data_IF_727501592847
#
_entry.id   IF_727501592847
#
_cell.length_a   1.000
_cell.length_b   1.000
_cell.length_c   1.000
_cell.angle_alpha   90.00
_cell.angle_beta   90.00
_cell.angle_gamma   90.00
#
_symmetry.space_group_name_H-M   'P 1'
#
loop_
_entity.id
_entity.type
_entity.pdbx_description
1 polymer ?
#
# COMPACT_ATOMS: atom_id res chain seq x y z
N UNK A 1 -20.39 -39.57 -32.63
CA UNK A 1 -19.97 -38.42 -33.50
C UNK A 1 -19.75 -37.82 -32.79
N UNK A 2 -20.08 -37.55 -31.01
CA UNK A 2 -19.59 -36.24 -30.01
C UNK A 2 -18.43 -36.31 -29.47
N UNK A 3 -17.54 -37.71 -29.42
CA UNK A 3 -16.17 -37.76 -28.50
C UNK A 3 -15.06 -37.08 -29.07
N UNK A 4 -14.94 -37.09 -30.36
CA UNK A 4 -13.59 -36.34 -31.30
C UNK A 4 -14.52 -34.76 -31.03
N UNK A 5 -15.14 -34.08 -31.04
CA UNK A 5 -15.38 -32.57 -30.69
C UNK A 5 -15.24 -32.55 -29.13
N UNK A 6 -15.75 -33.47 -28.68
CA UNK A 6 -15.62 -33.28 -26.56
C UNK A 6 -14.43 -33.10 -26.60
N UNK A 7 -13.36 -34.07 -27.05
CA UNK A 7 -11.83 -33.97 -26.34
C UNK A 7 -11.70 -32.83 -26.94
N UNK A 8 -11.65 -32.20 -28.52
CA UNK A 8 -10.82 -31.28 -28.90
C UNK A 8 -11.72 -29.76 -27.72
N UNK A 9 -12.87 -29.73 -27.63
CA UNK A 9 -13.30 -29.23 -26.56
C UNK A 9 -12.65 -28.75 -25.25
N UNK A 10 -12.02 -29.86 -24.77
CA UNK A 10 -11.62 -30.10 -23.15
C UNK A 10 -9.96 -29.66 -23.40
N UNK A 11 -9.69 -29.58 -24.56
CA UNK A 11 -8.07 -29.75 -24.81
C UNK A 11 -8.04 -27.71 -25.05
N UNK A 12 -9.18 -27.61 -25.69
CA UNK A 12 -8.97 -26.03 -25.33
C UNK A 12 -9.27 -25.40 -24.72
N UNK A 13 -10.15 -25.76 -23.88
CA UNK A 13 -10.42 -25.26 -22.03
C UNK A 13 -9.44 -25.30 -21.43
N UNK A 14 -8.54 -26.46 -20.85
CA UNK A 14 -7.79 -26.51 -20.40
C UNK A 14 -6.42 -25.40 -20.84
N UNK A 15 -6.12 -25.88 -22.24
CA UNK A 15 -4.89 -25.37 -22.66
C UNK A 15 -5.24 -23.34 -22.46
N UNK A 16 -6.58 -22.63 -23.17
CA UNK A 16 -6.62 -21.43 -23.00
C UNK A 16 -6.81 -21.05 -21.56
N UNK A 17 -8.01 -22.06 -20.97
CA UNK A 17 -7.78 -21.64 -19.17
C UNK A 17 -6.87 -21.61 -18.59
N UNK A 18 -6.11 -22.59 -18.37
CA UNK A 18 -5.11 -22.88 -17.77
C UNK A 18 -3.83 -21.75 -18.23
N UNK A 19 -3.65 -21.25 -19.34
CA UNK A 19 -3.30 -20.22 -19.64
C UNK A 19 -3.51 -18.95 -19.03
N UNK A 20 -4.71 -18.12 -18.96
CA UNK A 20 -5.27 -17.12 -18.59
C UNK A 20 -5.07 -16.82 -17.32
N UNK A 21 -5.52 -18.28 -16.43
CA UNK A 21 -5.39 -18.46 -15.15
C UNK A 21 -3.78 -18.00 -14.48
N UNK A 22 -2.69 -18.78 -15.36
CA UNK A 22 -1.32 -18.75 -14.76
C UNK A 22 -0.93 -17.52 -15.28
N UNK A 23 -1.07 -16.73 -16.30
CA UNK A 23 -0.91 -15.51 -17.13
C UNK A 23 -1.62 -14.11 -15.77
N UNK A 24 -2.99 -14.39 -15.55
CA UNK A 24 -3.50 -13.48 -14.48
C UNK A 24 -3.07 -13.79 -13.07
N UNK A 25 -2.76 -15.09 -12.58
CA UNK A 25 -2.03 -15.37 -11.18
C UNK A 25 -0.16 -14.52 -11.20
N UNK A 26 0.36 -14.59 -12.19
CA UNK A 26 1.47 -14.12 -12.56
C UNK A 26 1.73 -12.12 -12.49
N UNK A 27 0.19 -11.78 -12.95
CA UNK A 27 -0.06 -10.32 -13.05
C UNK A 27 -0.54 -9.89 -11.46
N UNK A 28 -0.98 -10.70 -10.93
CA UNK A 28 -1.59 -10.58 -9.28
C UNK A 28 -0.17 -10.58 -8.47
N UNK A 29 1.21 -11.39 -8.86
CA UNK A 29 2.00 -11.76 -7.16
C UNK A 29 3.30 -10.59 -7.66
N UNK A 30 3.06 -9.87 -8.86
CA UNK A 30 4.01 -8.26 -8.51
C UNK A 30 3.18 -7.52 -9.33
N UNK A 31 3.12 -5.95 -8.20
CA UNK A 31 2.49 -4.72 -8.45
C UNK A 31 3.38 -4.29 -9.68
N UNK A 32 4.66 -4.70 -9.93
CA UNK A 32 5.24 -3.91 -10.51
C UNK A 32 7.16 -3.88 -10.60
N UNK A 33 8.40 -3.48 -11.36
CA UNK A 33 9.12 -3.76 -11.28
C UNK A 33 9.82 -2.34 -10.57
N UNK A 34 11.00 -2.48 -9.81
CA UNK A 34 11.58 -1.06 -9.08
C UNK A 34 11.50 -0.64 -8.30
N UNK A 35 10.47 -1.69 -6.74
CA UNK A 35 10.34 -1.17 -5.79
C UNK A 35 11.54 -0.34 -4.94
N UNK A 36 11.45 0.63 -4.33
CA UNK A 36 12.00 2.13 -3.30
C UNK A 36 11.61 0.64 -1.76
N UNK A 37 12.73 0.04 -1.20
CA UNK A 37 12.05 0.13 0.25
C UNK A 37 13.06 0.99 1.02
N UNK A 38 12.29 1.60 2.27
CA UNK A 38 12.62 2.39 3.25
C UNK A 38 12.05 1.92 4.32
N UNK A 39 12.68 1.55 5.26
CA UNK A 39 12.56 0.58 6.62
C UNK A 39 10.73 -0.28 6.27
N UNK A 40 9.42 -0.11 6.75
CA UNK A 40 9.30 -0.81 6.48
C UNK A 40 8.19 -0.61 5.12
N UNK A 41 8.27 1.05 4.65
CA UNK A 41 7.37 1.57 3.22
C UNK A 41 8.39 1.14 2.08
N UNK A 42 7.68 0.78 1.25
CA UNK A 42 8.05 0.30 -0.39
C UNK A 42 7.04 1.60 -0.81
N UNK A 43 7.90 2.18 -1.56
CA UNK A 43 6.73 2.53 -3.42
C UNK A 43 7.67 2.67 -4.46
N UNK A 44 7.04 2.50 -5.53
CA UNK A 44 7.52 2.38 -6.61
C UNK A 44 7.44 3.43 -7.69
N UNK A 45 8.42 4.31 -7.82
CA UNK A 45 8.49 5.79 -8.74
C UNK A 45 8.57 4.81 -10.19
N UNK A 46 9.31 4.49 -10.79
CA UNK A 46 9.16 4.44 -11.98
C UNK A 46 7.89 3.57 -12.93
N UNK A 47 7.27 2.87 -11.81
CA UNK A 47 6.19 2.91 -12.37
C UNK A 47 5.60 4.54 -13.12
N UNK A 48 5.53 5.47 -12.64
CA UNK A 48 4.61 6.25 -12.50
C UNK A 48 5.68 7.13 -13.69
N UNK A 49 6.21 6.93 -14.68
CA UNK A 49 7.25 7.17 -15.67
C UNK A 49 6.70 6.76 -17.49
N UNK A 50 7.04 7.03 -18.27
CA UNK A 50 7.16 6.50 -19.76
C UNK A 50 7.89 5.56 -19.69
N UNK A 51 8.55 4.46 -18.44
CA UNK A 51 9.49 3.73 -18.55
C UNK A 51 9.20 2.11 -18.18
N UNK A 52 8.31 2.74 -17.45
CA UNK A 52 7.61 1.74 -16.40
C UNK A 52 7.34 0.76 -17.68
N UNK A 53 7.38 -0.45 -17.32
CA UNK A 53 7.44 -2.27 -17.48
C UNK A 53 5.89 -2.61 -18.66
N UNK A 54 5.37 -3.12 -19.40
CA UNK A 54 4.34 -3.72 -20.11
C UNK A 54 3.94 -4.13 -19.36
N UNK A 55 4.02 -5.05 -17.91
CA UNK A 55 2.83 -5.33 -17.07
C UNK A 55 2.62 -4.62 -15.91
N UNK A 56 3.23 -3.46 -15.22
CA UNK A 56 2.95 -2.45 -14.53
C UNK A 56 1.87 -1.56 -15.78
N UNK A 57 1.79 -1.15 -16.91
CA UNK A 57 1.41 -0.36 -17.77
C UNK A 57 -0.22 -1.47 -18.20
N UNK A 58 -0.38 -2.29 -18.30
CA UNK A 58 -1.17 -3.56 -17.74
C UNK A 58 -2.19 -3.44 -16.79
N UNK A 59 -1.75 -3.92 -15.65
CA UNK A 59 -2.06 -3.71 -14.06
C UNK A 59 -2.67 -2.46 -13.97
N UNK A 60 -2.24 -1.30 -14.14
CA UNK A 60 -3.06 -0.14 -14.15
C UNK A 60 -3.85 0.51 -15.13
N UNK A 61 -4.01 -0.41 -16.17
CA UNK A 61 -5.38 -0.24 -17.54
C UNK A 61 -6.38 -0.84 -16.21
N UNK A 62 -6.28 -2.34 -16.08
CA UNK A 62 -6.95 -3.04 -15.05
C UNK A 62 -7.14 -2.59 -14.20
N UNK A 63 -6.46 -1.68 -13.34
CA UNK A 63 -7.08 -1.44 -11.90
C UNK A 63 -7.94 0.05 -11.56
N UNK A 64 -7.83 0.76 -13.39
CA UNK A 64 -8.70 1.99 -13.68
C UNK A 64 -8.23 2.99 -12.87
N UNK A 65 -7.13 2.99 -11.83
CA UNK A 65 -6.63 4.29 -10.89
C UNK A 65 -5.84 5.39 -11.94
N UNK A 66 -5.89 6.35 -11.84
CA UNK A 66 -5.13 7.68 -11.91
C UNK A 66 -4.09 7.48 -11.12
N UNK A 67 -2.95 8.19 -11.63
CA UNK A 67 -2.33 7.70 -11.30
C UNK A 67 -1.07 9.14 -11.14
N UNK A 68 -0.45 9.85 -10.13
CA UNK A 68 0.05 11.17 -10.02
C UNK A 68 1.25 10.77 -10.86
N UNK A 69 1.42 12.19 -11.65
CA UNK A 69 2.73 12.27 -12.78
C UNK A 69 3.94 12.10 -11.95
N UNK A 70 4.87 12.27 -11.90
CA UNK A 70 6.47 12.18 -11.40
C UNK A 70 6.67 13.56 -10.66
N UNK A 71 5.80 14.77 -10.87
CA UNK A 71 5.97 15.94 -9.94
C UNK A 71 4.61 16.23 -8.90
N UNK A 72 3.73 15.43 -9.32
CA UNK A 72 2.46 15.09 -9.07
C UNK A 72 2.25 14.41 -7.25
N UNK A 73 2.91 13.31 -7.02
CA UNK A 73 2.91 12.76 -5.73
C UNK A 73 3.70 11.20 -5.88
N UNK A 74 4.17 10.81 -4.97
CA UNK A 74 4.40 9.23 -4.47
C UNK A 74 3.66 8.68 -3.46
N UNK A 75 3.05 7.44 -3.88
CA UNK A 75 2.53 6.17 -2.94
C UNK A 75 3.41 5.54 -2.56
N UNK A 76 3.72 5.84 -0.83
CA UNK A 76 4.21 4.51 0.02
C UNK A 76 3.12 3.55 0.50
N UNK A 77 3.63 2.14 0.31
CA UNK A 77 2.85 1.20 0.94
C UNK A 77 3.50 0.99 2.10
N UNK A 78 2.99 0.26 3.27
CA UNK A 78 3.63 -0.81 3.98
C UNK A 78 2.48 -2.33 4.35
N UNK A 79 3.51 -3.00 4.28
CA UNK A 79 2.43 -4.55 4.81
C UNK A 79 3.05 -5.24 5.43
N UNK A 80 4.32 -4.54 6.35
CA UNK A 80 5.17 -5.17 7.39
C UNK A 80 5.66 -4.01 8.57
N UNK A 81 5.76 -4.02 9.55
CA UNK A 81 6.95 -3.38 10.74
C UNK A 81 8.13 -3.16 10.41
N UNK A 82 8.53 -2.57 10.82
CA UNK A 82 9.98 -2.37 10.79
C UNK A 82 11.26 -3.43 11.00
N UNK A 83 10.47 -4.62 12.17
CA UNK A 83 11.09 -5.60 12.01
C UNK A 83 10.53 -6.74 11.00
N UNK A 84 9.80 -6.20 10.29
CA UNK A 84 9.73 -7.34 8.82
C UNK A 84 8.36 -8.22 9.24
N UNK A 85 8.11 -7.71 10.12
CA UNK A 85 6.54 -8.97 10.72
C UNK A 85 5.31 -7.89 10.09
N UNK A 86 4.65 -8.92 9.65
CA UNK A 86 3.69 -9.05 8.60
C UNK A 86 1.76 -8.08 9.88
N UNK A 87 1.40 -7.00 9.01
CA UNK A 87 0.38 -5.92 9.76
C UNK A 87 -0.71 -7.01 9.70
N UNK A 88 -1.23 -7.07 10.80
CA UNK A 88 -2.18 -7.63 11.30
C UNK A 88 -3.25 -7.02 12.65
N UNK A 89 -4.55 -6.67 12.04
CA UNK A 89 -5.31 -5.91 12.90
C UNK A 89 -5.48 -6.46 14.43
N UNK A 90 -5.32 -7.31 14.84
CA UNK A 90 -5.25 -7.89 15.88
C UNK A 90 -4.36 -7.68 16.98
N UNK A 91 -3.21 -6.83 16.40
CA UNK A 91 -1.96 -6.04 16.97
C UNK A 91 -1.81 -4.80 17.10
N UNK A 92 -1.50 -4.10 18.03
CA UNK A 92 -1.29 -2.28 18.07
C UNK A 92 0.04 -2.07 17.42
N UNK A 93 0.54 -0.69 16.46
CA UNK A 93 1.46 -0.23 15.88
C UNK A 93 1.59 1.02 16.28
N UNK A 94 2.57 1.67 15.93
CA UNK A 94 2.80 2.91 16.22
C UNK A 94 3.76 3.60 15.22
N UNK A 95 3.57 4.12 14.44
CA UNK A 95 4.12 5.11 13.27
C UNK A 95 4.48 6.68 13.95
N UNK A 96 6.22 6.86 14.20
CA UNK A 96 6.57 8.11 14.83
C UNK A 96 7.28 8.48 13.44
N UNK A 97 7.80 9.80 13.99
CA UNK A 97 9.05 10.71 13.46
C UNK A 97 8.59 11.72 12.12
N UNK A 98 9.01 11.90 10.83
CA UNK A 98 8.63 12.61 10.23
C UNK A 98 8.13 11.59 8.59
N UNK A 99 7.42 12.66 8.00
CA UNK A 99 7.56 11.94 6.45
C UNK A 99 8.82 13.26 5.45
N UNK A 100 8.78 12.32 4.56
CA UNK A 100 9.28 13.29 3.40
C UNK A 100 9.11 14.62 2.99
N UNK A 101 9.67 15.76 2.84
CA UNK A 101 9.29 16.98 2.27
C UNK A 101 7.89 16.77 1.21
N UNK A 102 6.54 17.16 2.05
CA UNK A 102 5.80 17.03 0.53
C UNK A 102 4.25 18.38 1.03
N UNK A 103 3.89 18.58 0.15
CA UNK A 103 3.02 19.87 0.47
C UNK A 103 1.52 19.46 1.51
N UNK A 104 1.50 18.12 1.34
CA UNK A 104 0.05 17.66 1.88
C UNK A 104 0.69 15.83 1.53
N UNK A 105 0.26 15.12 2.62
CA UNK A 105 0.10 13.75 3.32
C UNK A 105 -1.13 13.12 3.51
N UNK A 106 -1.72 12.28 2.75
CA UNK A 106 -2.41 11.49 3.43
C UNK A 106 -1.84 10.19 3.86
N UNK A 107 -2.86 9.54 5.24
CA UNK A 107 -2.55 8.33 5.84
C UNK A 107 -3.54 7.39 5.62
N UNK A 108 -3.78 6.40 5.67
CA UNK A 108 -4.97 5.08 5.36
C UNK A 108 -4.69 3.83 5.82
N UNK A 109 -5.77 3.30 6.89
CA UNK A 109 -5.99 2.07 6.26
C UNK A 109 -6.28 1.52 5.24
N UNK A 110 -5.82 -0.17 4.82
CA UNK A 110 -6.10 -0.20 3.01
C UNK A 110 -5.77 -1.88 3.39
N UNK A 111 -7.17 -2.47 2.63
CA UNK A 111 -7.29 -4.38 2.65
C UNK A 111 -5.99 -4.40 1.78
N UNK A 112 -5.56 -5.54 1.80
CA UNK A 112 -4.83 -6.14 0.93
C UNK A 112 -5.29 -6.04 -0.49
N UNK A 113 -5.90 -5.24 -1.26
CA UNK A 113 -6.07 -4.96 -2.71
C UNK A 113 -5.65 -3.13 -3.08
N UNK A 114 -5.24 -2.82 -1.53
CA UNK A 114 -5.22 -1.24 -1.55
C UNK A 114 -6.53 -0.32 -1.86
N UNK A 115 -7.41 -1.09 -0.95
CA UNK A 115 -8.80 0.02 -1.26
C UNK A 115 -8.93 0.36 0.16
N UNK A 116 -9.38 1.41 0.53
CA UNK A 116 -9.91 1.28 1.92
C UNK A 116 -10.49 0.34 2.66
N UNK A 117 -9.43 0.17 4.36
CA UNK A 117 -10.22 -0.71 4.55
C UNK A 117 -11.44 -0.37 5.39
N UNK A 118 -12.53 -1.50 5.78
CA UNK A 118 -14.02 -1.59 6.56
C UNK A 118 -13.81 -1.14 7.57
N UNK A 119 -13.47 -0.42 8.55
CA UNK A 119 -13.61 0.29 9.71
C UNK A 119 -14.82 0.30 9.89
N UNK A 120 -14.82 0.12 11.72
CA UNK A 120 -16.36 0.87 12.40
C UNK A 120 -16.66 1.93 11.56
N UNK A 121 -17.97 2.53 11.72
CA UNK A 121 -18.91 3.89 11.16
C UNK A 121 -18.02 4.69 12.28
N UNK A 122 -17.80 6.21 11.57
CA UNK A 122 -17.40 6.98 12.86
C UNK A 122 -16.20 6.95 12.79
N UNK A 123 -15.26 5.56 13.28
CA UNK A 123 -13.64 5.78 13.06
C UNK A 123 -13.13 6.34 12.54
N UNK A 124 -11.80 6.86 12.85
CA UNK A 124 -10.69 7.75 11.79
C UNK A 124 -10.25 6.70 10.88
N UNK A 125 -10.71 6.24 9.44
CA UNK A 125 -9.96 5.59 8.44
C UNK A 125 -9.07 5.84 7.73
N UNK A 126 -8.59 7.65 8.24
CA UNK A 126 -7.39 8.18 7.17
C UNK A 126 -7.31 9.34 7.90
N UNK A 127 -5.60 9.65 8.14
CA UNK A 127 -5.15 11.14 8.59
C UNK A 127 -4.39 11.66 7.39
N UNK A 128 -4.54 13.04 7.85
CA UNK A 128 -3.89 13.81 6.78
C UNK A 128 -3.10 14.94 7.16
N UNK A 129 -1.75 15.69 6.95
CA UNK A 129 -1.18 16.60 7.13
C UNK A 129 -1.46 17.66 8.07
N UNK A 130 -2.67 17.90 7.33
CA UNK A 130 -3.55 19.08 8.42
C UNK A 130 -3.77 19.36 9.43
N UNK A 131 -4.31 17.38 9.92
CA UNK A 131 -5.18 16.87 10.84
C UNK A 131 -4.76 16.69 11.89
N UNK A 132 -3.72 16.36 11.93
CA UNK A 132 -2.23 15.02 12.40
C UNK A 132 -1.71 16.68 13.56
N UNK A 133 -2.06 15.99 14.92
CA UNK A 133 -1.22 16.43 16.05
C UNK A 133 0.54 16.42 15.92
N UNK A 134 1.27 17.73 15.83
CA UNK A 134 2.61 17.25 15.49
C UNK A 134 3.26 18.05 16.94
N UNK A 135 4.77 17.25 17.38
CA UNK A 135 5.53 17.97 18.23
C UNK A 135 5.83 19.25 17.91
N UNK A 136 6.67 19.67 18.49
CA UNK A 136 7.54 21.13 18.87
C UNK A 136 8.55 20.90 17.27
N UNK A 137 9.17 19.73 17.44
CA UNK A 137 9.97 19.35 16.25
C UNK A 137 9.21 18.73 14.87
N UNK A 138 8.06 19.08 14.64
CA UNK A 138 7.31 18.67 13.49
C UNK A 138 6.97 17.38 13.37
N UNK A 139 7.56 16.56 14.39
CA UNK A 139 7.55 15.12 14.02
C UNK A 139 6.05 14.96 14.57
N UNK A 140 5.54 13.61 14.35
CA UNK A 140 4.10 13.42 15.02
C UNK A 140 4.66 11.80 15.43
N UNK A 141 3.51 11.26 15.90
CA UNK A 141 2.89 9.85 16.64
C UNK A 141 1.73 9.73 15.76
N UNK A 142 1.63 8.16 15.52
CA UNK A 142 0.03 7.91 15.24
C UNK A 142 0.13 6.38 15.95
N UNK A 143 -0.82 6.28 16.56
CA UNK A 143 -1.31 5.05 17.06
C UNK A 143 -2.40 4.29 16.14
N UNK A 144 -2.02 3.05 15.49
CA UNK A 144 -2.58 2.18 14.96
C UNK A 144 -3.57 1.19 15.73
N UNK A 145 -4.28 1.26 15.81
CA UNK A 145 -4.93 -0.21 16.78
C UNK A 145 -6.61 -0.07 16.33
N UNK A 146 -7.65 -1.50 17.22
CA UNK A 146 -8.84 -1.66 16.86
C UNK A 146 -9.60 -0.76 17.96
N UNK A 147 -8.54 -0.81 18.83
CA UNK A 147 -9.71 -0.03 19.93
C UNK A 147 -8.97 1.81 19.52
N UNK A 148 -10.15 2.63 20.90
CA UNK A 148 -9.42 3.84 20.42
C UNK A 148 -8.17 4.27 21.20
N UNK A 149 -7.87 5.45 20.81
CA UNK A 149 -6.58 5.65 21.36
C UNK A 149 -6.73 7.35 21.39
N UNK A 150 -6.22 8.58 22.27
CA UNK A 150 -6.04 9.83 22.47
C UNK A 150 -5.12 10.38 21.47
N UNK A 151 -5.52 11.33 21.37
CA UNK A 151 -4.61 12.02 19.89
C UNK A 151 -4.91 11.58 18.50
N UNK A 152 -3.59 11.64 17.64
CA UNK A 152 -3.52 10.86 16.41
C UNK A 152 -4.02 9.64 16.61
N UNK A 153 -4.87 9.04 16.22
CA UNK A 153 -5.51 7.57 15.88
C UNK A 153 -5.66 6.91 14.68
N UNK A 154 -5.69 5.99 14.36
CA UNK A 154 -5.77 5.04 13.13
C UNK A 154 -6.74 4.09 13.06
N UNK A 155 -7.96 3.63 13.07
CA UNK A 155 -8.15 2.78 13.38
C UNK A 155 -8.11 1.81 12.37
N UNK A 156 -8.54 0.36 12.86
CA UNK A 156 -7.81 -1.02 12.29
C UNK A 156 -9.17 -1.57 12.06
N UNK A 157 -9.51 -2.37 10.62
CA UNK A 157 -9.88 -3.25 10.59
C UNK A 157 -10.93 -4.56 11.44
N UNK A 158 -11.22 -5.25 11.80
CA UNK A 158 -11.88 -5.88 12.92
C UNK A 158 -10.97 -7.38 13.22
N UNK A 159 -10.60 -7.88 12.25
CA UNK A 159 -9.41 -8.69 11.84
C UNK A 159 -8.56 -8.68 10.40
N UNK A 160 -7.96 -9.71 10.29
CA UNK A 160 -7.41 -10.28 9.03
C UNK A 160 -6.01 -8.89 8.67
N UNK A 161 -5.37 -9.37 7.95
CA UNK A 161 -3.93 -8.29 8.05
C UNK A 161 -4.71 -7.05 7.00
N UNK A 162 -3.57 -6.13 7.13
CA UNK A 162 -4.08 -5.08 6.47
C UNK A 162 -2.87 -4.29 5.75
N UNK A 163 -3.15 -3.07 5.20
CA UNK A 163 -1.52 -2.25 4.67
C UNK A 163 -2.03 -0.94 4.85
N UNK A 164 -0.92 -0.12 5.32
CA UNK A 164 -0.52 1.25 5.76
C UNK A 164 -0.66 2.34 3.59
N UNK A 165 -1.23 3.05 3.78
CA UNK A 165 -1.05 3.77 2.38
C UNK A 165 -0.65 5.35 2.65
N UNK A 166 0.61 5.74 2.75
CA UNK A 166 0.99 6.96 2.57
C UNK A 166 0.99 7.72 1.36
N UNK A 167 0.22 8.23 0.81
CA UNK A 167 0.76 9.46 -0.26
C UNK A 167 0.61 10.44 0.26
N UNK A 168 2.06 10.90 -0.38
CA UNK A 168 2.46 12.42 -0.69
C UNK A 168 2.07 13.00 -2.03
N UNK A 169 1.72 14.35 -1.54
CA UNK A 169 1.51 15.32 -2.80
C UNK A 169 2.21 16.19 -3.12
N UNK A 170 2.88 16.95 -4.17
CA UNK A 170 3.21 17.83 -4.56
C UNK A 170 4.90 17.26 -3.67
N UNK A 171 5.44 16.39 -4.07
CA UNK A 171 6.52 16.00 -3.57
C UNK A 171 8.03 16.26 -4.56
N UNK A 172 9.10 16.44 -4.05
CA UNK A 172 10.53 16.24 -4.65
C UNK A 172 10.65 14.96 -4.55
N UNK A 173 10.48 14.20 -3.61
CA UNK A 173 10.67 12.48 -3.68
C UNK A 173 10.24 11.76 -4.81
N UNK A 174 8.99 12.49 -6.09
CA UNK A 174 8.70 11.56 -6.86
C UNK A 174 9.40 12.01 -7.95
N UNK A 175 10.67 12.59 -8.21
CA UNK A 175 11.20 12.88 -9.04
C UNK A 175 12.25 13.06 -8.93
N UNK A 176 13.24 12.47 -7.49
CA UNK A 176 14.62 12.30 -7.64
C UNK A 176 15.29 10.96 -7.69
N UNK A 177 15.78 10.71 -8.65
CA UNK A 177 16.79 9.32 -8.55
C UNK A 177 17.53 9.38 -7.78
N UNK A 178 18.03 9.85 -6.76
CA UNK A 178 19.12 9.69 -5.90
C UNK A 178 17.77 9.52 -4.34
N UNK A 179 17.89 8.53 -4.10
CA UNK A 179 17.09 8.22 -3.28
C UNK A 179 18.10 7.68 -1.73
N UNK A 180 18.61 8.26 -1.31
CA UNK A 180 19.82 7.79 -0.01
C UNK A 180 19.06 8.13 1.14
N UNK A 181 18.93 9.20 1.25
CA UNK A 181 18.08 10.10 2.83
C UNK A 181 16.49 10.43 2.95
N UNK A 182 15.84 9.88 2.76
CA UNK A 182 14.57 9.93 3.08
C UNK A 182 13.90 9.44 4.34
N UNK A 183 13.90 10.81 5.60
CA UNK A 183 13.28 10.59 6.55
C UNK A 183 12.00 10.24 6.41
N UNK A 184 11.99 8.23 6.63
CA UNK A 184 10.48 7.92 6.15
C UNK A 184 9.87 7.83 8.18
N UNK A 185 8.81 7.62 8.67
CA UNK A 185 8.54 7.82 9.62
C UNK A 185 8.41 6.20 10.25
N UNK A 186 9.10 5.79 11.62
CA UNK A 186 9.21 4.77 11.21
C UNK A 186 8.11 4.01 12.25
N UNK A 187 7.60 2.46 11.79
CA UNK A 187 6.56 1.68 12.17
C UNK A 187 6.77 0.81 12.79
N UNK A 188 6.52 0.50 14.38
CA UNK A 188 6.84 -0.11 15.28
C UNK A 188 5.39 -0.83 15.61
N UNK A 189 5.68 -2.13 15.85
CA UNK A 189 4.74 -3.21 16.65
C UNK A 189 4.49 -3.00 18.24
N UNK A 190 3.79 -2.27 18.98
CA UNK A 190 3.50 -2.30 20.68
C UNK A 190 3.11 -3.20 21.36
N UNK A 191 2.56 -4.53 20.39
CA UNK A 191 2.32 -5.84 20.95
C UNK A 191 0.93 -5.65 20.58
N UNK A 192 0.57 -7.13 20.87
CA UNK A 192 -0.62 -8.12 20.22
C UNK A 192 -1.63 -8.80 21.18
N UNK A 193 -2.67 -8.54 21.15
CA UNK A 193 -3.88 -9.23 22.03
C UNK A 193 -4.42 -8.50 22.80
N UNK A 194 -5.54 -8.31 23.58
CA UNK A 194 -5.66 -7.46 24.72
C UNK A 194 -5.01 -7.59 25.80
N UNK A 195 -4.31 -6.43 26.03
CA UNK A 195 -3.30 -6.17 27.27
C UNK A 195 -4.06 -4.92 27.32
#
# INVERSE_FOLDING_TARGET
>A
MFRFPLFILVTLIVAFGGGIMISLYALDATQGFGAIKLGAWEAFPALQTVDADPYAKSHRARAGKLLYGSAEGLTFTASVDDDGARLNAGCRYRISGQTPPARLWTLFTADNGGNPAAVKTGHPAALNSWTVLRQPDSSFSIDISAAAQPGNWLALPEAGTFRLVLTLFDTPTAGSSGVIDLAMPKLTKTGCGNA
#
